data_IF_155348300587
#
_entry.id   IF_155348300587
#
_cell.length_a   1.000
_cell.length_b   1.000
_cell.length_c   1.000
_cell.angle_alpha   90.00
_cell.angle_beta   90.00
_cell.angle_gamma   90.00
#
_symmetry.space_group_name_H-M   'P 1'
#
loop_
_entity.id
_entity.type
_entity.pdbx_description
1 polymer ?
#
# COMPACT_ATOMS: atom_id res chain seq x y z
N UNK A 1 15.52 9.69 84.48
CA UNK A 1 14.94 8.28 83.45
C UNK A 1 16.50 7.35 83.08
N UNK A 2 16.80 6.13 83.41
CA UNK A 2 17.76 5.54 83.03
C UNK A 2 17.88 4.79 81.80
N UNK A 3 18.27 3.83 81.75
CA UNK A 3 18.57 2.65 80.85
C UNK A 3 18.70 2.96 79.52
N UNK A 4 20.58 2.41 78.83
CA UNK A 4 20.59 1.44 78.62
C UNK A 4 20.49 0.55 77.00
N UNK A 5 21.21 0.39 75.98
CA UNK A 5 21.13 -0.59 75.33
C UNK A 5 21.93 -0.17 73.46
N UNK A 6 23.10 -0.31 73.19
CA UNK A 6 23.75 -1.14 72.84
C UNK A 6 22.93 -2.21 71.49
N UNK A 7 24.13 -2.13 70.60
CA UNK A 7 23.81 -3.44 69.60
C UNK A 7 24.04 -3.08 68.14
N UNK A 8 25.01 -3.72 68.27
CA UNK A 8 25.68 -4.52 66.67
C UNK A 8 25.59 -3.98 64.93
N UNK A 9 26.83 -4.09 64.94
CA UNK A 9 27.19 -4.55 63.14
C UNK A 9 26.37 -5.13 62.54
N UNK A 10 26.67 -4.57 61.14
CA UNK A 10 26.34 -6.10 60.19
C UNK A 10 26.91 -4.81 58.40
N UNK A 11 27.51 -4.89 58.12
CA UNK A 11 28.62 -5.56 57.40
C UNK A 11 27.95 -6.54 56.35
N UNK A 12 28.47 -6.29 55.07
CA UNK A 12 28.14 -6.96 53.81
C UNK A 12 27.08 -6.97 52.97
N UNK A 13 26.29 -6.74 51.80
CA UNK A 13 27.29 -7.06 50.94
C UNK A 13 27.29 -6.75 49.02
N UNK A 14 28.40 -6.50 48.85
CA UNK A 14 28.96 -6.85 47.53
C UNK A 14 27.82 -7.19 46.60
N UNK A 15 26.97 -6.47 45.62
CA UNK A 15 26.18 -7.41 45.55
C UNK A 15 25.90 -7.46 43.71
N UNK A 16 26.78 -7.16 42.97
CA UNK A 16 26.90 -7.61 41.37
C UNK A 16 25.65 -8.53 40.94
N UNK A 17 24.74 -8.19 41.23
CA UNK A 17 23.88 -8.95 40.48
C UNK A 17 23.57 -9.19 38.94
N UNK A 18 24.49 -9.14 38.04
CA UNK A 18 23.96 -9.87 36.52
C UNK A 18 22.36 -10.27 36.56
N UNK A 19 21.55 -9.09 36.41
CA UNK A 19 20.20 -8.76 35.89
C UNK A 19 20.08 -10.02 35.26
N UNK A 20 19.66 -11.36 35.69
CA UNK A 20 18.51 -11.94 34.96
C UNK A 20 17.61 -10.99 34.13
N UNK A 21 17.25 -10.28 33.33
CA UNK A 21 16.26 -9.45 32.37
C UNK A 21 15.26 -10.59 32.31
N UNK A 22 14.05 -10.27 33.45
CA UNK A 22 12.77 -10.58 33.85
C UNK A 22 12.20 -11.28 32.25
N UNK A 23 12.12 -12.66 31.93
CA UNK A 23 11.54 -13.39 30.64
C UNK A 23 10.10 -12.29 30.12
N UNK A 24 9.40 -11.48 31.16
CA UNK A 24 8.02 -11.14 31.07
C UNK A 24 8.90 -10.01 29.98
N UNK A 25 10.13 -9.51 30.70
CA UNK A 25 10.64 -8.12 29.77
C UNK A 25 11.03 -8.37 28.03
N UNK A 26 11.64 -9.74 28.03
CA UNK A 26 11.94 -9.81 26.39
C UNK A 26 10.80 -10.28 26.00
N UNK A 27 9.78 -11.11 26.52
CA UNK A 27 8.70 -11.47 25.40
C UNK A 27 7.58 -10.55 25.25
N UNK A 28 7.73 -8.97 25.76
CA UNK A 28 7.05 -7.67 25.92
C UNK A 28 7.55 -7.32 24.79
N UNK A 29 9.36 -6.69 24.93
CA UNK A 29 10.30 -6.26 23.71
C UNK A 29 10.03 -7.05 22.22
N UNK A 30 9.70 -8.30 22.66
CA UNK A 30 9.49 -8.89 21.10
C UNK A 30 8.06 -9.01 20.40
N UNK A 31 7.02 -8.62 21.18
CA UNK A 31 5.69 -8.35 21.03
C UNK A 31 5.85 -6.69 20.53
N UNK A 32 6.44 -5.49 21.10
CA UNK A 32 6.24 -4.26 20.79
C UNK A 32 6.98 -4.02 18.90
N UNK A 33 8.39 -5.06 18.87
CA UNK A 33 9.28 -5.35 17.80
C UNK A 33 8.07 -5.81 16.61
N UNK A 34 7.39 -7.04 16.85
CA UNK A 34 6.65 -7.70 15.98
C UNK A 34 5.26 -6.50 15.71
N UNK A 35 5.01 -6.03 16.52
CA UNK A 35 3.69 -4.60 16.40
C UNK A 35 4.80 -3.77 15.56
N UNK A 36 5.79 -3.13 15.91
CA UNK A 36 5.91 -2.03 15.00
C UNK A 36 6.50 -2.67 13.70
N UNK A 37 6.93 -3.95 13.51
CA UNK A 37 7.16 -4.60 11.93
C UNK A 37 5.79 -4.84 10.97
N UNK A 38 4.96 -5.04 11.74
CA UNK A 38 3.14 -5.07 10.89
C UNK A 38 2.81 -3.11 10.71
N UNK A 39 3.08 -2.85 11.45
CA UNK A 39 2.44 -1.12 11.25
C UNK A 39 3.49 -0.54 10.21
N UNK A 40 4.93 -1.07 10.09
CA UNK A 40 5.66 -0.25 9.11
C UNK A 40 4.48 -1.33 7.75
N UNK A 41 4.63 -2.03 7.44
CA UNK A 41 4.29 -2.99 6.65
C UNK A 41 2.89 -2.47 5.68
N UNK A 42 1.99 -2.44 7.10
CA UNK A 42 0.74 -1.60 6.73
C UNK A 42 0.95 -0.24 6.05
N UNK A 43 1.96 0.43 6.62
CA UNK A 43 2.17 1.97 5.95
C UNK A 43 2.78 1.68 4.63
N UNK A 44 4.07 0.97 4.15
CA UNK A 44 4.05 0.29 3.37
C UNK A 44 3.04 -0.03 1.89
N UNK A 45 2.58 -1.02 2.61
CA UNK A 45 0.91 -1.63 1.64
C UNK A 45 0.38 -0.44 1.40
N UNK A 46 0.22 0.77 2.29
CA UNK A 46 -0.73 1.59 2.09
C UNK A 46 -0.51 2.80 0.89
N UNK A 47 1.00 3.01 1.19
CA UNK A 47 1.72 3.78 0.24
C UNK A 47 1.67 3.58 -1.27
N UNK A 48 1.75 2.10 -1.25
CA UNK A 48 2.09 1.69 -2.66
C UNK A 48 0.65 1.07 -3.57
N UNK A 49 -0.61 1.00 -2.92
CA UNK A 49 -1.56 1.45 -3.10
C UNK A 49 -2.22 2.90 -4.07
N UNK A 50 -1.41 3.46 -2.65
CA UNK A 50 -1.93 5.00 -3.10
C UNK A 50 -0.91 5.16 -4.48
N UNK A 51 0.26 4.98 -4.74
CA UNK A 51 0.97 5.23 -5.56
C UNK A 51 0.28 4.18 -7.32
N UNK A 52 -0.36 3.32 -6.83
CA UNK A 52 -1.08 2.98 -7.64
C UNK A 52 -2.02 3.29 -8.51
N UNK A 53 -2.93 3.56 -7.50
CA UNK A 53 -4.37 4.57 -7.81
C UNK A 53 -4.27 5.70 -8.48
N UNK A 54 -3.12 6.77 -7.79
CA UNK A 54 -2.50 7.89 -8.51
C UNK A 54 -2.19 7.41 -10.33
N UNK A 55 -1.15 6.47 -10.25
CA UNK A 55 -0.86 6.16 -11.62
C UNK A 55 -2.34 5.06 -12.59
N UNK A 56 -3.01 4.58 -11.97
CA UNK A 56 -4.22 4.60 -12.94
C UNK A 56 -5.06 5.43 -13.19
N UNK A 57 -5.46 6.63 -12.03
CA UNK A 57 -5.61 7.99 -12.82
C UNK A 57 -5.52 8.98 -13.35
N UNK A 58 -3.82 8.81 -13.92
CA UNK A 58 -2.81 9.57 -14.91
C UNK A 58 -3.11 8.62 -16.14
N UNK A 59 -3.06 7.74 -16.20
CA UNK A 59 -3.50 6.60 -17.10
C UNK A 59 -4.34 7.06 -18.04
N UNK A 60 -5.86 6.49 -17.05
CA UNK A 60 -7.06 7.15 -17.61
C UNK A 60 -7.10 8.82 -18.04
N UNK A 61 -6.57 9.32 -17.44
CA UNK A 61 -6.33 10.99 -18.14
C UNK A 61 -6.08 11.28 -19.47
N UNK A 62 -4.45 10.28 -20.17
CA UNK A 62 -3.51 10.57 -20.61
C UNK A 62 -4.84 9.66 -21.87
N UNK A 63 -5.78 8.11 -21.50
CA UNK A 63 -6.45 7.65 -22.38
C UNK A 63 -7.38 8.84 -23.23
N UNK A 64 -7.99 9.36 -22.25
CA UNK A 64 -8.97 10.58 -22.45
C UNK A 64 -8.56 11.71 -23.35
N UNK A 65 -7.04 12.27 -23.24
CA UNK A 65 -6.66 12.98 -23.78
C UNK A 65 -6.31 12.46 -25.29
N UNK A 66 -5.51 11.15 -25.65
CA UNK A 66 -5.60 10.34 -26.74
C UNK A 66 -6.37 10.57 -27.72
N UNK A 67 -7.78 9.99 -26.66
CA UNK A 67 -8.97 10.03 -28.05
C UNK A 67 -9.37 11.30 -28.06
N UNK A 68 -9.83 12.27 -27.41
CA UNK A 68 -9.64 13.97 -27.82
C UNK A 68 -8.59 14.15 -29.20
N UNK A 69 -7.70 13.89 -28.98
CA UNK A 69 -6.92 14.72 -30.19
C UNK A 69 -7.17 13.55 -31.54
N UNK A 70 -7.31 12.37 -31.49
CA UNK A 70 -7.96 11.46 -32.61
C UNK A 70 -9.37 11.85 -33.41
N UNK A 71 -10.20 12.24 -32.40
CA UNK A 71 -11.02 12.60 -32.60
C UNK A 71 -10.79 14.20 -33.56
N UNK A 72 -10.06 15.22 -32.78
CA UNK A 72 -9.72 16.48 -33.70
C UNK A 72 -9.26 16.10 -34.92
N UNK A 73 -8.19 15.13 -35.01
CA UNK A 73 -7.55 14.53 -36.48
C UNK A 73 -8.89 14.19 -37.44
N UNK A 74 -9.66 13.43 -36.77
CA UNK A 74 -11.13 12.93 -37.90
C UNK A 74 -11.79 13.99 -38.57
N UNK A 75 -11.44 15.11 -37.04
CA UNK A 75 -12.55 16.32 -37.86
C UNK A 75 -11.65 17.06 -39.20
N UNK A 76 -10.51 16.92 -38.51
CA UNK A 76 -9.65 17.71 -39.72
C UNK A 76 -9.58 17.14 -40.81
N UNK A 77 -9.70 15.83 -41.13
CA UNK A 77 -9.62 15.25 -42.00
C UNK A 77 -10.75 15.79 -42.73
N UNK A 78 -12.22 15.12 -41.78
CA UNK A 78 -13.20 15.37 -42.75
C UNK A 78 -13.90 16.98 -43.28
N UNK A 79 -13.25 18.24 -42.50
CA UNK A 79 -13.35 19.39 -43.41
C UNK A 79 -12.29 19.18 -44.35
N UNK A 80 -11.19 18.63 -44.54
CA UNK A 80 -10.18 18.71 -45.37
C UNK A 80 -10.17 18.09 -47.03
N UNK A 81 -10.97 16.74 -46.40
CA UNK A 81 -10.54 15.89 -47.68
C UNK A 81 -12.16 15.26 -48.05
N UNK A 82 -13.21 16.54 -47.73
CA UNK A 82 -14.42 16.16 -48.36
C UNK A 82 -15.27 14.64 -47.72
N UNK A 83 -14.75 14.48 -46.71
CA UNK A 83 -15.48 13.07 -46.24
C UNK A 83 -16.94 12.83 -46.32
N UNK A 84 -17.45 11.92 -46.42
CA UNK A 84 -18.96 11.17 -46.57
C UNK A 84 -19.28 11.59 -45.30
N UNK A 85 -20.58 11.80 -44.90
CA UNK A 85 -21.20 12.06 -43.63
C UNK A 85 -21.06 10.56 -43.11
N UNK A 86 -21.70 9.10 -43.86
CA UNK A 86 -21.23 7.96 -43.47
C UNK A 86 -19.92 7.90 -42.95
N UNK A 87 -19.15 8.03 -44.06
CA UNK A 87 -17.44 7.59 -43.66
C UNK A 87 -17.01 8.18 -42.29
N UNK A 88 -17.42 9.75 -41.96
CA UNK A 88 -17.23 9.89 -40.65
C UNK A 88 -17.53 9.45 -39.75
N UNK A 89 -19.09 9.02 -39.75
CA UNK A 89 -19.72 8.41 -38.73
C UNK A 89 -19.06 7.25 -38.07
N UNK A 90 -18.95 6.26 -39.50
CA UNK A 90 -17.70 5.08 -39.25
C UNK A 90 -16.63 4.71 -37.94
N UNK A 91 -16.10 6.20 -38.98
CA UNK A 91 -14.05 6.27 -38.10
C UNK A 91 -14.62 6.90 -36.41
N UNK A 92 -15.63 7.78 -36.54
CA UNK A 92 -16.01 8.26 -34.90
C UNK A 92 -16.37 7.19 -34.31
N UNK A 93 -17.71 5.84 -34.96
CA UNK A 93 -17.97 4.57 -33.88
C UNK A 93 -16.73 4.01 -33.58
N UNK A 94 -15.79 3.44 -34.37
CA UNK A 94 -14.63 2.79 -34.57
C UNK A 94 -13.84 3.12 -33.12
N UNK A 95 -13.28 4.70 -33.45
CA UNK A 95 -12.73 5.52 -32.32
C UNK A 95 -13.27 5.37 -31.02
N UNK A 96 -14.59 5.27 -30.82
CA UNK A 96 -15.73 5.40 -29.36
C UNK A 96 -15.36 3.46 -29.13
N UNK A 97 -15.71 2.68 -29.90
CA UNK A 97 -15.03 1.61 -29.63
C UNK A 97 -13.62 1.01 -28.59
N UNK A 98 -13.07 1.65 -29.78
CA UNK A 98 -11.46 1.29 -29.26
C UNK A 98 -10.86 1.84 -27.89
N UNK A 99 -12.08 3.35 -27.56
CA UNK A 99 -11.45 3.93 -26.06
C UNK A 99 -12.05 3.13 -25.47
N UNK A 100 -13.16 2.68 -25.36
CA UNK A 100 -14.13 2.11 -23.97
C UNK A 100 -13.61 0.36 -24.04
N UNK A 101 -12.80 -0.04 -25.10
CA UNK A 101 -12.08 -1.23 -24.87
C UNK A 101 -10.63 -1.48 -23.93
N UNK A 102 -10.57 -0.07 -24.36
CA UNK A 102 -9.14 0.55 -24.05
C UNK A 102 -9.33 0.92 -22.52
N UNK A 103 -10.22 1.51 -21.80
CA UNK A 103 -10.42 1.95 -20.74
C UNK A 103 -10.56 0.71 -19.99
N UNK A 104 -11.54 -0.39 -20.28
CA UNK A 104 -12.11 -1.50 -19.67
C UNK A 104 -10.58 -2.29 -19.81
N UNK A 105 -9.79 -2.58 -20.67
CA UNK A 105 -8.52 -2.84 -20.30
C UNK A 105 -7.51 -2.24 -19.21
N UNK A 106 -7.91 -1.33 -19.36
CA UNK A 106 -6.66 -0.69 -17.97
C UNK A 106 -7.48 -0.42 -17.09
N UNK A 107 -8.98 -0.88 -16.66
CA UNK A 107 -9.68 -0.88 -15.27
C UNK A 107 -9.41 -2.45 -15.06
N UNK A 108 -9.53 -3.35 -15.90
CA UNK A 108 -9.21 -4.81 -15.50
C UNK A 108 -7.30 -4.80 -15.04
N UNK A 109 -6.76 -4.29 -15.76
CA UNK A 109 -5.28 -4.34 -15.50
C UNK A 109 -4.92 -4.15 -13.54
N UNK A 110 -5.99 -3.11 -13.98
CA UNK A 110 -5.60 -1.78 -12.20
C UNK A 110 -6.00 -3.29 -10.89
N UNK A 111 -7.36 -3.33 -11.31
CA UNK A 111 -7.83 -4.29 -10.53
C UNK A 111 -7.37 -5.77 -9.93
N UNK A 112 -6.48 -6.29 -11.14
CA UNK A 112 -5.63 -7.30 -10.70
C UNK A 112 -4.96 -7.12 -10.08
N UNK A 113 -3.92 -6.02 -10.61
CA UNK A 113 -2.91 -5.65 -9.82
C UNK A 113 -2.84 -5.08 -8.20
N UNK A 114 -4.42 -5.08 -7.95
CA UNK A 114 -4.63 -4.43 -6.76
C UNK A 114 -4.72 -5.49 -6.18
N UNK A 115 -5.87 -6.37 -6.55
CA UNK A 115 -6.22 -7.98 -5.96
C UNK A 115 -5.08 -8.31 -5.65
N UNK A 116 -3.82 -8.67 -6.37
CA UNK A 116 -2.39 -9.11 -6.41
C UNK A 116 -1.91 -8.84 -5.13
N UNK A 117 -1.65 -7.40 -4.86
CA UNK A 117 -1.54 -6.63 -3.81
C UNK A 117 -1.62 -6.68 -2.34
N UNK A 118 -3.58 -6.78 -2.85
CA UNK A 118 -4.05 -7.19 -1.30
C UNK A 118 -4.13 -8.84 -0.86
N UNK A 119 -4.23 -9.72 -2.12
CA UNK A 119 -4.14 -10.98 -1.61
C UNK A 119 -2.47 -11.25 -1.06
N UNK A 120 -1.14 -10.57 -1.49
CA UNK A 120 0.32 -10.68 -0.78
C UNK A 120 0.27 -10.01 0.68
N UNK A 121 -0.30 -8.84 0.66
CA UNK A 121 -0.27 -7.98 1.93
C UNK A 121 -1.00 -8.69 3.19
N UNK A 122 -2.20 -9.79 2.83
CA UNK A 122 -3.34 -10.76 3.37
C UNK A 122 -2.27 -11.86 4.25
N UNK A 123 -1.57 -12.01 3.10
CA UNK A 123 -0.88 -13.99 3.53
C UNK A 123 0.56 -12.97 3.98
N UNK A 124 1.26 -12.00 4.04
CA UNK A 124 1.86 -11.53 4.80
C UNK A 124 1.69 -11.23 6.30
N UNK A 125 0.47 -10.97 6.42
CA UNK A 125 0.20 -10.11 7.86
C UNK A 125 -0.10 -11.54 8.57
N UNK A 126 -0.99 -12.43 7.72
CA UNK A 126 -1.64 -13.88 8.58
C UNK A 126 -0.25 -15.08 8.58
N UNK A 127 1.16 -14.45 8.21
CA UNK A 127 2.11 -15.30 8.95
C UNK A 127 2.77 -14.72 10.23
N UNK A 128 2.71 -13.66 10.28
CA UNK A 128 2.67 -12.92 11.50
C UNK A 128 2.15 -13.30 12.54
N UNK A 129 0.88 -13.09 12.23
CA UNK A 129 -0.33 -13.30 13.43
C UNK A 129 -0.49 -14.74 13.68
N UNK A 130 0.09 -15.82 12.87
CA UNK A 130 0.19 -17.13 13.45
C UNK A 130 1.79 -17.57 14.04
N UNK A 131 2.42 -16.75 14.34
CA UNK A 131 3.59 -16.92 15.26
C UNK A 131 2.98 -16.56 16.55
N UNK A 132 2.61 -17.84 17.13
CA UNK A 132 1.94 -17.94 18.34
C UNK A 132 2.89 -17.38 19.30
N UNK A 133 2.26 -15.93 20.04
CA UNK A 133 2.86 -15.19 21.01
C UNK A 133 2.61 -16.17 22.51
#
# INVERSE_FOLDING_TARGET
MLLTGSGAASAGTLGAGKGKENPFSKAEKKRTKALEKAAKKDAEYQQEMARAKEKYERDQADLKEDYNRKQHKINDQFVKDHYTASQFAQEMDRLRISYEMDKQKLQERYERQRDKRQTAWQAERNTISLVKL
#
